data_IF_881432455576
#
_entry.id   IF_881432455576
#
_cell.length_a   1.000
_cell.length_b   1.000
_cell.length_c   1.000
_cell.angle_alpha   90.00
_cell.angle_beta   90.00
_cell.angle_gamma   90.00
#
_symmetry.space_group_name_H-M   'P 1'
#
loop_
_entity.id
_entity.type
_entity.pdbx_description
1 polymer ?
#
# COMPACT_ATOMS: atom_id res chain seq x y z
N UNK A 1 20.42 -26.12 -27.56
CA UNK A 1 20.54 -25.78 -25.94
C UNK A 1 20.32 -25.00 -25.41
N UNK A 2 19.20 -24.45 -25.62
CA UNK A 2 18.58 -23.03 -24.87
C UNK A 2 17.50 -23.18 -24.78
N UNK A 3 16.24 -23.98 -25.38
CA UNK A 3 15.19 -23.98 -24.80
C UNK A 3 14.72 -24.83 -23.66
N UNK A 4 15.70 -26.22 -22.81
CA UNK A 4 15.23 -26.33 -21.89
C UNK A 4 15.43 -25.59 -20.51
N UNK A 5 15.99 -24.51 -20.29
CA UNK A 5 16.35 -23.51 -19.05
C UNK A 5 14.88 -22.53 -18.79
N UNK A 6 14.49 -22.00 -19.94
CA UNK A 6 13.36 -20.81 -19.75
C UNK A 6 11.70 -22.04 -19.23
N UNK A 7 11.46 -23.04 -19.87
CA UNK A 7 11.13 -23.77 -19.60
C UNK A 7 10.75 -24.18 -18.22
N UNK A 8 11.81 -24.76 -17.39
CA UNK A 8 11.89 -24.93 -15.76
C UNK A 8 11.47 -23.85 -14.94
N UNK A 9 12.48 -22.40 -15.71
CA UNK A 9 11.76 -20.59 -14.89
C UNK A 9 10.50 -20.81 -14.52
N UNK A 10 10.01 -21.10 -16.29
CA UNK A 10 8.76 -21.10 -16.42
C UNK A 10 7.67 -21.95 -14.86
N UNK A 11 8.04 -23.28 -14.83
CA UNK A 11 7.24 -24.52 -14.09
C UNK A 11 7.77 -23.94 -12.86
N UNK A 12 8.57 -23.48 -12.40
CA UNK A 12 9.09 -22.97 -11.36
C UNK A 12 7.97 -21.57 -10.49
N UNK A 13 7.38 -21.26 -11.18
CA UNK A 13 6.42 -20.07 -11.06
C UNK A 13 4.90 -20.42 -11.18
N UNK A 14 4.76 -21.50 -11.14
CA UNK A 14 3.55 -22.08 -11.22
C UNK A 14 3.07 -23.13 -10.05
N UNK A 15 4.11 -23.61 -9.37
CA UNK A 15 3.85 -24.20 -8.06
C UNK A 15 3.61 -23.64 -6.98
N UNK A 16 2.89 -23.03 -6.29
CA UNK A 16 2.58 -21.92 -4.97
C UNK A 16 3.43 -22.57 -3.71
N UNK A 17 4.00 -23.76 -3.63
CA UNK A 17 4.69 -23.86 -2.68
C UNK A 17 6.39 -23.46 -2.80
N UNK A 18 6.58 -23.05 -4.30
CA UNK A 18 8.15 -22.51 -3.95
C UNK A 18 7.91 -20.99 -3.94
N UNK A 19 6.62 -20.74 -4.40
CA UNK A 19 5.84 -18.79 -4.22
C UNK A 19 6.37 -19.06 -1.98
N UNK A 20 5.96 -19.85 -0.92
CA UNK A 20 6.14 -19.90 0.29
C UNK A 20 7.35 -20.37 0.94
N UNK A 21 8.15 -20.68 0.00
CA UNK A 21 9.91 -20.47 0.46
C UNK A 21 10.09 -19.20 0.09
N UNK A 22 9.98 -18.81 -1.30
CA UNK A 22 10.32 -17.21 -1.65
C UNK A 22 10.00 -16.27 -0.48
N UNK A 23 8.88 -16.49 -0.34
CA UNK A 23 8.45 -15.03 0.64
C UNK A 23 8.91 -15.19 2.49
N UNK A 24 8.93 -16.61 2.71
CA UNK A 24 10.13 -17.44 3.70
C UNK A 24 11.65 -16.25 3.67
N UNK A 25 12.25 -16.47 2.44
CA UNK A 25 13.32 -15.92 2.44
C UNK A 25 14.11 -15.17 2.63
N UNK A 26 12.85 -14.24 1.73
CA UNK A 26 12.95 -12.53 2.00
C UNK A 26 12.73 -11.89 3.38
N UNK A 27 11.97 -12.51 3.67
CA UNK A 27 11.12 -12.18 5.51
C UNK A 27 12.52 -12.30 6.30
N UNK A 28 13.82 -13.76 5.80
CA UNK A 28 15.08 -13.65 6.68
C UNK A 28 15.59 -12.67 6.44
N UNK A 29 16.00 -12.28 5.46
CA UNK A 29 16.64 -11.37 4.58
C UNK A 29 16.64 -10.58 5.56
N UNK A 30 15.62 -9.86 5.70
CA UNK A 30 14.97 -8.19 5.74
C UNK A 30 14.99 -8.55 7.32
N UNK A 31 15.32 -9.69 8.13
CA UNK A 31 15.98 -9.24 9.48
C UNK A 31 16.72 -9.48 9.87
N UNK A 32 18.21 -9.83 8.80
CA UNK A 32 19.56 -9.60 9.37
C UNK A 32 19.88 -8.55 8.95
N UNK A 33 20.15 -7.61 10.23
CA UNK A 33 20.89 -6.91 10.02
C UNK A 33 22.14 -6.74 9.79
N UNK A 34 22.46 -6.39 8.27
CA UNK A 34 24.24 -7.23 8.00
C UNK A 34 25.27 -6.08 9.29
N UNK A 35 26.17 -7.03 9.99
CA UNK A 35 27.37 -6.73 10.62
C UNK A 35 28.37 -6.94 9.40
N UNK A 36 28.40 -5.72 9.46
CA UNK A 36 29.79 -5.25 8.36
C UNK A 36 31.06 -5.51 9.06
N UNK A 37 31.48 -6.95 8.99
CA UNK A 37 32.87 -7.03 9.62
C UNK A 37 33.86 -5.77 8.65
N UNK A 38 34.34 -5.21 9.35
CA UNK A 38 35.49 -4.04 8.81
C UNK A 38 36.19 -4.06 9.60
N UNK A 39 37.70 -3.78 9.96
CA UNK A 39 38.54 -3.47 11.16
C UNK A 39 38.32 -2.29 11.50
N UNK A 40 38.35 -2.61 13.39
CA UNK A 40 38.70 -0.72 13.36
C UNK A 40 40.08 -0.36 13.48
N UNK A 41 40.41 1.11 13.23
CA UNK A 41 41.39 1.84 13.68
C UNK A 41 40.88 2.47 15.16
N UNK A 42 41.67 2.12 15.82
CA UNK A 42 41.97 2.98 17.10
C UNK A 42 42.32 3.72 17.30
N UNK A 43 42.16 5.42 17.22
CA UNK A 43 42.19 6.27 17.54
C UNK A 43 42.17 6.60 19.27
N UNK A 44 42.73 6.43 20.06
CA UNK A 44 43.18 7.19 21.79
C UNK A 44 43.02 8.39 21.13
N UNK A 45 42.22 8.94 22.23
CA UNK A 45 42.18 10.26 22.97
C UNK A 45 41.17 10.21 24.47
N UNK A 46 41.73 9.79 25.46
CA UNK A 46 41.08 10.18 26.80
C UNK A 46 40.65 12.01 27.09
N UNK A 47 39.84 11.77 27.68
CA UNK A 47 39.39 13.02 28.20
C UNK A 47 38.37 12.74 29.47
N UNK A 48 38.56 12.73 31.01
CA UNK A 48 37.89 12.46 31.97
C UNK A 48 36.88 13.64 32.18
N UNK A 49 35.67 14.03 32.23
CA UNK A 49 34.67 14.43 33.63
C UNK A 49 33.74 13.71 33.97
N UNK A 50 33.58 13.62 34.74
CA UNK A 50 32.55 13.32 36.14
C UNK A 50 31.67 14.82 36.40
N UNK A 51 30.41 14.34 36.00
CA UNK A 51 29.30 14.59 37.34
C UNK A 51 27.44 14.35 37.61
N UNK A 52 27.73 13.84 37.95
CA UNK A 52 26.21 13.95 39.44
C UNK A 52 24.76 13.13 38.09
N UNK A 53 24.39 11.76 38.23
CA UNK A 53 23.07 11.72 37.94
C UNK A 53 21.94 11.75 38.87
N UNK A 54 20.43 12.14 38.30
CA UNK A 54 19.70 11.21 39.37
C UNK A 54 18.60 10.59 38.31
N UNK A 55 18.67 9.30 38.98
CA UNK A 55 17.99 8.06 38.95
C UNK A 55 16.67 8.01 38.11
N UNK A 56 16.59 7.18 37.15
CA UNK A 56 15.12 6.50 36.31
C UNK A 56 15.35 5.27 36.63
N UNK A 57 14.16 4.57 37.08
CA UNK A 57 14.18 2.84 37.08
C UNK A 57 14.69 2.37 35.83
N UNK A 58 15.50 1.82 35.82
CA UNK A 58 16.07 0.81 34.48
C UNK A 58 15.04 -0.42 34.27
N UNK A 59 14.29 -1.02 33.41
CA UNK A 59 13.86 -1.89 32.76
C UNK A 59 14.49 -2.82 32.80
N UNK A 60 14.81 -3.79 33.83
CA UNK A 60 15.38 -4.90 32.98
C UNK A 60 15.30 -5.69 32.10
N UNK A 61 16.53 -5.78 31.22
CA UNK A 61 17.48 -6.44 30.03
C UNK A 61 16.34 -7.58 30.02
N UNK A 62 15.16 -7.90 29.75
CA UNK A 62 15.27 -9.44 29.49
C UNK A 62 15.43 -10.17 28.56
N UNK A 63 16.77 -10.89 28.83
CA UNK A 63 17.74 -11.95 28.35
C UNK A 63 16.45 -12.94 27.09
N UNK A 64 16.81 -12.97 25.99
CA UNK A 64 16.03 -13.82 25.43
C UNK A 64 16.77 -14.97 25.24
N UNK A 65 15.83 -15.68 26.65
CA UNK A 65 16.37 -17.29 26.17
C UNK A 65 16.09 -17.87 24.86
N UNK A 66 17.17 -17.91 23.61
CA UNK A 66 16.79 -18.76 22.38
C UNK A 66 16.50 -20.62 23.08
N UNK A 67 15.46 -20.94 23.14
CA UNK A 67 15.20 -22.34 23.28
C UNK A 67 15.02 -22.50 21.49
N UNK A 68 16.28 -23.45 21.34
CA UNK A 68 16.64 -24.26 20.15
C UNK A 68 15.44 -25.32 19.65
N UNK A 69 14.17 -25.23 20.76
CA UNK A 69 13.30 -26.69 20.41
C UNK A 69 12.13 -26.64 19.28
N UNK A 70 11.84 -25.70 18.71
CA UNK A 70 10.24 -25.34 18.21
C UNK A 70 10.42 -25.30 16.97
N UNK A 71 11.43 -26.35 15.40
CA UNK A 71 11.69 -26.63 14.32
C UNK A 71 10.58 -27.97 14.10
N UNK A 72 9.35 -28.08 14.52
CA UNK A 72 8.99 -29.09 14.21
C UNK A 72 7.43 -29.08 14.15
N UNK A 73 6.51 -27.92 13.59
CA UNK A 73 5.47 -27.96 13.48
C UNK A 73 4.76 -28.87 12.88
N UNK A 74 3.68 -29.45 13.44
CA UNK A 74 3.45 -31.02 12.66
C UNK A 74 2.90 -31.03 11.41
N UNK A 75 3.10 -31.33 10.70
CA UNK A 75 2.02 -31.47 9.51
C UNK A 75 0.93 -31.35 9.42
N UNK A 76 0.05 -31.96 10.52
CA UNK A 76 -1.39 -31.67 11.06
C UNK A 76 -1.56 -30.19 11.33
N UNK A 77 -1.01 -29.55 11.46
CA UNK A 77 -1.18 -27.93 12.45
C UNK A 77 -0.81 -27.37 10.57
N UNK A 78 -0.20 -27.35 9.96
CA UNK A 78 -0.02 -27.52 8.56
C UNK A 78 -1.41 -27.11 7.84
N UNK A 79 -1.68 -28.54 7.77
CA UNK A 79 -2.74 -29.10 7.04
C UNK A 79 -4.29 -28.56 7.78
N UNK A 80 -4.23 -28.40 8.62
CA UNK A 80 -5.30 -27.66 9.35
C UNK A 80 -5.33 -26.06 9.09
N UNK A 81 -4.26 -25.46 9.01
CA UNK A 81 -4.08 -24.02 8.30
C UNK A 81 -4.79 -24.16 7.09
N UNK A 82 -4.18 -25.07 6.19
CA UNK A 82 -4.22 -25.06 4.71
C UNK A 82 -5.89 -24.92 4.52
N UNK A 83 -6.61 -26.19 5.41
CA UNK A 83 -8.07 -26.23 5.60
C UNK A 83 -8.83 -25.23 5.68
N UNK A 84 -8.28 -24.29 6.96
CA UNK A 84 -8.89 -23.45 7.46
C UNK A 84 -8.77 -22.13 6.29
N UNK A 85 -7.68 -22.13 5.58
CA UNK A 85 -7.85 -21.06 4.47
C UNK A 85 -8.82 -21.48 3.39
N UNK A 86 -8.98 -22.63 2.87
CA UNK A 86 -10.00 -23.17 1.90
C UNK A 86 -10.72 -22.86 2.66
N UNK A 87 -11.57 -23.28 3.67
CA UNK A 87 -12.36 -22.94 4.09
C UNK A 87 -13.15 -21.39 4.13
N UNK A 88 -12.27 -20.61 4.75
CA UNK A 88 -11.76 -19.30 4.56
C UNK A 88 -11.99 -18.76 3.12
N UNK A 89 -11.69 -19.14 1.99
CA UNK A 89 -11.90 -18.82 0.80
C UNK A 89 -13.31 -19.55 0.43
N UNK A 90 -13.51 -20.58 0.77
CA UNK A 90 -15.01 -21.10 0.54
C UNK A 90 -16.35 -20.17 1.11
N UNK A 91 -16.13 -20.02 1.87
CA UNK A 91 -16.96 -18.71 2.89
C UNK A 91 -16.69 -17.75 1.93
N UNK A 92 -15.82 -17.27 1.61
CA UNK A 92 -15.62 -15.80 0.54
C UNK A 92 -15.93 -15.97 -0.78
N UNK A 93 -16.76 -17.19 -1.30
CA UNK A 93 -17.50 -17.72 -2.45
C UNK A 93 -18.55 -17.01 -2.55
N UNK A 94 -18.70 -15.61 -2.45
CA UNK A 94 -19.62 -14.34 -3.21
C UNK A 94 -20.68 -15.35 -3.31
N UNK A 95 -22.11 -15.67 -2.23
CA UNK A 95 -23.29 -15.91 -3.54
C UNK A 95 -23.46 -14.80 -4.48
N UNK A 96 -23.43 -15.44 -5.37
CA UNK A 96 -23.47 -14.82 -6.53
C UNK A 96 -24.70 -13.90 -6.73
N UNK A 97 -25.68 -14.02 -6.06
CA UNK A 97 -27.00 -13.64 -6.23
C UNK A 97 -26.89 -12.13 -5.22
N UNK A 98 -26.45 -10.68 -5.49
CA UNK A 98 -26.53 -9.42 -4.83
C UNK A 98 -26.62 -8.79 -5.51
N UNK A 99 -27.41 -7.84 -5.95
CA UNK A 99 -27.69 -5.95 -6.23
C UNK A 99 -26.61 -5.79 -6.32
N UNK A 100 -26.18 -4.97 -7.45
CA UNK A 100 -25.57 -4.23 -7.81
C UNK A 100 -25.35 -3.01 -6.70
N UNK A 101 -25.33 -2.84 -5.53
CA UNK A 101 -25.35 -1.14 -4.72
C UNK A 101 -24.42 -0.18 -5.62
N UNK A 102 -25.15 0.79 -5.98
CA UNK A 102 -24.43 1.78 -6.57
C UNK A 102 -23.73 2.61 -5.57
N UNK A 103 -23.29 2.31 -4.68
CA UNK A 103 -22.16 3.25 -3.58
C UNK A 103 -21.14 2.22 -3.47
N UNK A 104 -20.72 1.21 -3.84
CA UNK A 104 -19.24 0.78 -3.37
C UNK A 104 -18.27 1.29 -4.34
N UNK A 105 -18.47 1.74 -6.05
CA UNK A 105 -17.71 2.08 -6.98
C UNK A 105 -17.40 3.64 -7.04
N UNK A 106 -18.44 4.22 -6.71
CA UNK A 106 -18.56 5.75 -6.77
C UNK A 106 -17.60 6.58 -5.71
N UNK A 107 -16.69 7.73 -6.04
CA UNK A 107 -15.59 8.51 -5.68
C UNK A 107 -16.47 9.07 -4.50
N UNK A 108 -16.10 8.40 -3.00
CA UNK A 108 -16.60 9.65 -2.11
C UNK A 108 -16.37 10.65 -2.30
N UNK A 109 -18.28 11.93 -1.69
CA UNK A 109 -18.40 12.69 -2.40
C UNK A 109 -18.11 13.43 -1.11
N UNK A 110 -17.14 14.22 -0.45
CA UNK A 110 -17.18 15.15 0.34
C UNK A 110 -17.59 16.44 0.44
N UNK A 111 -18.31 16.49 -0.37
CA UNK A 111 -19.46 17.87 0.13
C UNK A 111 -20.68 17.04 0.45
N UNK A 112 -21.11 16.04 0.50
CA UNK A 112 -22.04 15.63 1.47
C UNK A 112 -21.67 15.45 2.87
N UNK A 113 -23.13 15.34 3.41
CA UNK A 113 -23.39 15.22 4.88
C UNK A 113 -22.53 13.70 5.57
N UNK A 114 -22.03 13.53 6.86
CA UNK A 114 -21.18 12.68 7.39
C UNK A 114 -22.90 11.62 7.83
N UNK A 115 -23.00 10.76 7.82
CA UNK A 115 -23.24 9.39 7.65
C UNK A 115 -23.12 8.40 8.92
N UNK A 116 -24.44 8.33 9.59
CA UNK A 116 -24.19 8.32 11.11
C UNK A 116 -23.39 6.49 11.05
N UNK A 117 -23.06 5.53 10.57
CA UNK A 117 -21.99 4.77 9.86
C UNK A 117 -20.71 5.61 10.19
N UNK A 118 -20.70 6.81 9.01
CA UNK A 118 -19.43 7.42 9.29
C UNK A 118 -18.96 7.85 10.67
N UNK A 119 -19.83 8.85 11.43
CA UNK A 119 -19.71 9.35 12.36
C UNK A 119 -19.22 7.94 13.80
N UNK A 120 -20.05 7.12 13.49
CA UNK A 120 -19.66 5.82 14.15
C UNK A 120 -18.78 5.72 14.23
N UNK A 121 -17.99 4.80 13.23
CA UNK A 121 -16.59 4.57 12.58
C UNK A 121 -15.73 5.65 13.24
N UNK A 122 -15.73 6.87 13.09
CA UNK A 122 -14.97 8.16 13.77
C UNK A 122 -14.73 8.02 15.04
N UNK A 123 -16.13 7.99 15.92
CA UNK A 123 -15.83 7.64 17.47
C UNK A 123 -14.92 6.61 17.82
N UNK A 124 -15.57 5.47 17.14
CA UNK A 124 -14.77 4.40 17.53
C UNK A 124 -13.10 4.13 17.02
N UNK A 125 -13.21 5.08 16.48
CA UNK A 125 -11.84 4.70 15.80
C UNK A 125 -10.91 5.94 17.09
N UNK A 126 -11.51 6.95 17.57
CA UNK A 126 -11.07 7.74 18.68
C UNK A 126 -11.14 7.15 20.37
N UNK A 127 -12.33 6.24 20.35
CA UNK A 127 -12.31 6.00 21.52
C UNK A 127 -11.33 5.94 22.49
N UNK A 128 -11.38 6.02 24.48
CA UNK A 128 -10.35 6.47 25.10
C UNK A 128 -9.73 5.10 25.65
N UNK A 129 -10.48 3.82 25.74
CA UNK A 129 -10.09 2.50 25.72
C UNK A 129 -9.31 1.93 24.55
N UNK A 130 -8.96 2.47 23.20
CA UNK A 130 -8.78 2.11 22.17
C UNK A 130 -6.76 0.96 22.12
N UNK A 131 -6.94 0.31 21.93
CA UNK A 131 -5.50 -0.12 21.81
C UNK A 131 -4.98 0.49 20.65
N UNK A 132 -3.70 0.69 20.42
CA UNK A 132 -2.99 0.95 19.16
C UNK A 132 -2.53 0.12 17.91
N UNK A 133 -2.09 -1.30 19.21
CA UNK A 133 -2.20 -2.43 18.57
C UNK A 133 -3.43 -3.00 18.09
N UNK A 134 -4.97 -2.50 18.15
CA UNK A 134 -6.08 -3.26 17.64
C UNK A 134 -5.65 -3.65 15.78
N UNK A 135 -6.03 -4.23 15.25
CA UNK A 135 -6.59 -4.44 13.87
C UNK A 135 -7.44 -4.13 13.33
N UNK A 136 -7.80 -3.02 12.92
CA UNK A 136 -8.68 -2.24 12.27
C UNK A 136 -8.93 -2.70 11.02
N UNK A 137 -7.68 -3.50 10.19
CA UNK A 137 -8.02 -3.68 9.16
C UNK A 137 -6.87 -4.87 8.99
N UNK A 138 -8.02 -6.27 8.43
CA UNK A 138 -7.09 -7.53 8.16
C UNK A 138 -7.83 -8.07 6.52
N UNK A 139 -6.79 -7.99 5.41
CA UNK A 139 -7.09 -9.30 4.48
C UNK A 139 -6.58 -10.60 4.71
N UNK A 140 -7.10 -11.43 3.65
CA UNK A 140 -6.50 -12.68 3.76
C UNK A 140 -5.08 -13.33 3.35
N UNK A 141 -4.19 -12.07 3.08
CA UNK A 141 -3.31 -11.99 2.40
C UNK A 141 -2.55 -11.26 3.26
N UNK A 142 -2.57 -11.96 4.46
CA UNK A 142 -1.99 -10.93 6.05
C UNK A 142 -1.77 -9.62 5.70
N UNK A 143 -2.25 -8.84 4.99
CA UNK A 143 -2.16 -7.15 5.19
C UNK A 143 -2.96 -6.97 6.43
N UNK A 144 -2.52 -6.35 6.94
CA UNK A 144 -2.98 -5.02 8.64
C UNK A 144 -3.02 -4.16 8.82
N UNK A 145 -3.55 -3.10 9.35
CA UNK A 145 -3.84 -2.04 9.01
C UNK A 145 -3.89 -2.11 11.11
N UNK A 146 -3.45 -0.97 11.64
CA UNK A 146 -3.32 -1.06 13.56
C UNK A 146 -3.99 0.15 13.76
N UNK A 147 -4.76 0.14 14.99
CA UNK A 147 -5.40 1.43 15.00
C UNK A 147 -3.90 2.55 15.41
N UNK A 148 -3.04 2.51 15.54
CA UNK A 148 -2.49 3.71 15.98
C UNK A 148 -2.09 3.77 14.39
N UNK A 149 -1.77 3.45 13.54
CA UNK A 149 -1.58 3.86 12.18
C UNK A 149 -3.05 4.11 11.38
N UNK A 150 -4.00 3.82 12.02
CA UNK A 150 -5.45 4.69 11.57
C UNK A 150 -5.39 6.22 12.21
N UNK A 151 -4.81 6.57 13.39
CA UNK A 151 -4.96 7.78 13.90
C UNK A 151 -4.52 8.78 13.29
N UNK A 152 -3.50 8.32 12.36
CA UNK A 152 -2.65 9.67 11.04
C UNK A 152 -3.69 10.35 10.45
N UNK A 153 -5.03 9.65 10.24
CA UNK A 153 -6.10 10.61 9.52
C UNK A 153 -6.58 11.78 10.07
N UNK A 154 -5.65 11.62 11.84
CA UNK A 154 -6.18 13.52 12.31
C UNK A 154 -6.38 14.00 11.66
N UNK A 155 -6.65 15.27 12.23
CA UNK A 155 -6.94 16.78 11.76
C UNK A 155 -5.10 17.24 11.65
N UNK A 156 -5.00 18.15 10.45
CA UNK A 156 -3.37 18.34 10.66
C UNK A 156 -2.45 17.35 10.61
N UNK A 157 -2.36 16.06 10.27
CA UNK A 157 -1.61 14.99 10.43
C UNK A 157 -1.17 14.51 8.90
N UNK A 158 0.04 14.10 8.67
CA UNK A 158 0.12 13.83 7.30
C UNK A 158 -0.79 11.98 7.82
N UNK A 159 -1.25 11.43 6.71
CA UNK A 159 -1.68 10.09 6.40
C UNK A 159 -0.52 9.24 6.59
N UNK A 160 -0.50 7.86 7.39
CA UNK A 160 0.87 6.71 7.85
C UNK A 160 0.39 5.83 6.09
N UNK A 161 1.46 5.44 5.83
CA UNK A 161 1.26 4.70 4.28
C UNK A 161 0.57 3.55 4.15
N UNK A 162 0.63 2.78 5.52
CA UNK A 162 -0.25 1.78 5.86
C UNK A 162 -1.40 2.29 5.59
N UNK A 163 -2.27 3.24 5.72
CA UNK A 163 -3.52 3.52 5.70
C UNK A 163 -3.96 3.52 4.15
N UNK A 164 -2.88 3.92 3.62
CA UNK A 164 -2.90 4.12 1.86
C UNK A 164 -3.14 2.97 1.23
N UNK A 165 -1.89 1.93 1.97
CA UNK A 165 -1.85 0.74 1.22
C UNK A 165 -3.39 0.03 1.38
N UNK A 166 -3.55 0.08 2.99
CA UNK A 166 -5.00 -0.56 3.07
C UNK A 166 -6.05 0.14 1.85
N UNK A 167 -5.90 0.99 1.59
CA UNK A 167 -6.81 1.83 0.40
C UNK A 167 -6.62 1.86 -0.63
N UNK A 168 -5.57 1.21 -1.39
CA UNK A 168 -5.04 0.35 -2.66
C UNK A 168 -5.90 -1.19 -2.62
N UNK A 169 -5.62 -1.89 -1.64
CA UNK A 169 -6.67 -2.87 -1.55
C UNK A 169 -8.08 -2.83 -1.50
N UNK A 170 -8.63 -1.66 -0.60
CA UNK A 170 -10.19 -1.59 -1.03
C UNK A 170 -10.57 -1.10 -2.62
N UNK A 171 -9.50 -0.58 -2.81
CA UNK A 171 -10.32 -0.32 -4.61
C UNK A 171 -10.02 -1.09 -5.52
N UNK A 172 -8.92 -1.97 -4.84
CA UNK A 172 -8.26 -3.24 -5.57
C UNK A 172 -9.95 -4.35 -5.67
N UNK A 173 -10.24 -4.83 -4.54
CA UNK A 173 -11.48 -5.14 -4.60
C UNK A 173 -12.91 -4.65 -5.08
N UNK A 174 -12.99 -3.66 -5.21
CA UNK A 174 -13.68 -2.58 -5.41
C UNK A 174 -13.92 -2.55 -7.02
N UNK A 175 -12.59 -2.71 -7.90
CA UNK A 175 -12.26 -2.96 -9.13
C UNK A 175 -13.73 -3.75 -10.28
N UNK A 176 -13.83 -4.86 -9.44
CA UNK A 176 -14.87 -6.51 -9.83
C UNK A 176 -15.71 -5.88 -9.76
N UNK A 177 -16.13 -4.94 -9.28
CA UNK A 177 -17.83 -4.14 -9.69
C UNK A 177 -17.67 -2.69 -10.59
N UNK A 178 -16.69 -2.36 -10.92
CA UNK A 178 -16.88 -1.21 -11.74
C UNK A 178 -17.91 -1.51 -12.59
N UNK A 179 -18.14 0.11 -12.96
CA UNK A 179 -19.27 0.75 -13.95
C UNK A 179 -18.70 0.06 -15.56
N UNK A 180 -19.27 -0.48 -16.18
CA UNK A 180 -18.86 -0.22 -17.25
C UNK A 180 -18.29 0.79 -18.43
N UNK A 181 -17.42 0.77 -19.18
CA UNK A 181 -16.86 1.50 -20.21
C UNK A 181 -15.53 2.92 -19.09
N UNK A 182 -15.82 2.06 -17.82
CA UNK A 182 -13.76 2.48 -17.13
C UNK A 182 -13.38 1.91 -17.16
N UNK A 183 -12.18 2.28 -17.15
CA UNK A 183 -10.67 1.60 -17.32
C UNK A 183 -10.83 0.57 -16.27
N UNK A 184 -10.53 -0.47 -15.82
CA UNK A 184 -9.99 -1.58 -15.33
C UNK A 184 -8.78 -0.88 -14.72
N UNK A 185 -8.43 -0.78 -13.32
CA UNK A 185 -7.58 0.10 -12.39
C UNK A 185 -6.71 -1.49 -11.47
N UNK A 186 -6.00 -0.96 -11.28
CA UNK A 186 -5.07 -1.43 -10.32
C UNK A 186 -4.26 -0.73 -9.55
N UNK A 187 -3.75 -0.84 -8.27
CA UNK A 187 -3.71 -0.18 -6.87
C UNK A 187 -2.72 -0.74 -6.53
N UNK A 188 -1.10 0.01 -6.31
CA UNK A 188 0.10 -0.55 -5.58
C UNK A 188 0.01 -0.52 -4.28
N UNK A 189 0.83 -1.03 -3.29
CA UNK A 189 1.34 -0.20 -1.90
C UNK A 189 2.36 1.08 -2.53
N UNK A 190 2.53 1.34 -1.29
CA UNK A 190 3.41 2.45 -1.22
C UNK A 190 5.19 1.96 -0.80
N UNK A 191 5.17 0.28 -0.80
CA UNK A 191 6.38 -0.27 -0.62
C UNK A 191 7.56 -0.39 -1.72
N UNK A 192 6.95 -0.24 -3.33
CA UNK A 192 7.38 -0.86 -3.84
C UNK A 192 8.73 0.11 -4.21
N UNK A 193 8.80 1.09 -3.25
CA UNK A 193 10.00 2.18 -3.95
C UNK A 193 10.95 2.03 -3.22
N UNK A 194 10.89 1.32 -1.94
CA UNK A 194 12.44 1.34 -0.84
C UNK A 194 13.26 0.85 -0.89
N UNK A 195 13.39 -0.05 -2.19
CA UNK A 195 14.85 -0.92 -2.60
C UNK A 195 15.91 -0.49 -3.03
N UNK A 196 16.64 0.71 -2.42
CA UNK A 196 17.58 1.35 -2.95
C UNK A 196 19.16 0.68 -2.48
N UNK A 197 18.87 -0.64 -1.42
CA UNK A 197 19.93 -1.65 -1.35
C UNK A 197 20.00 -3.12 -1.72
N UNK A 198 19.24 -3.51 -2.60
CA UNK A 198 18.70 -4.92 -2.90
C UNK A 198 19.49 -5.67 -4.61
N UNK A 199 19.51 -6.86 -4.03
CA UNK A 199 20.04 -7.12 -5.46
C UNK A 199 19.65 -7.37 -6.11
N UNK A 200 19.85 -7.64 -7.59
CA UNK A 200 18.53 -7.83 -8.79
C UNK A 200 17.53 -9.12 -8.58
N UNK A 201 18.36 -10.12 -8.34
CA UNK A 201 17.47 -11.31 -7.95
C UNK A 201 16.43 -11.03 -6.77
N UNK A 202 16.49 -10.39 -6.35
CA UNK A 202 15.47 -10.00 -4.80
C UNK A 202 14.49 -8.57 -5.80
N UNK A 203 15.13 -8.18 -6.25
CA UNK A 203 14.28 -7.16 -6.91
C UNK A 203 13.14 -8.06 -7.67
N UNK A 204 13.22 -9.08 -8.39
CA UNK A 204 12.15 -9.32 -8.91
C UNK A 204 11.24 -10.44 -8.04
N UNK A 205 11.63 -10.99 -7.31
CA UNK A 205 10.46 -11.52 -6.24
C UNK A 205 9.99 -10.57 -5.20
N UNK A 206 9.95 -8.90 -4.90
CA UNK A 206 10.38 -8.10 -4.46
C UNK A 206 8.80 -7.74 -5.25
N UNK A 207 8.84 -7.22 -6.54
CA UNK A 207 8.05 -6.69 -8.09
C UNK A 207 6.64 -7.67 -7.57
N UNK A 208 7.37 -9.74 -7.81
CA UNK A 208 5.99 -10.31 -8.06
C UNK A 208 5.32 -10.64 -6.86
N UNK A 209 5.93 -10.07 -6.01
CA UNK A 209 5.74 -10.03 -4.56
C UNK A 209 4.49 -9.05 -4.47
N UNK A 210 4.67 -7.97 -4.73
CA UNK A 210 4.21 -6.64 -4.97
C UNK A 210 2.72 -6.90 -5.21
N UNK A 211 2.98 -7.10 -6.83
CA UNK A 211 1.72 -7.52 -7.82
C UNK A 211 0.72 -8.63 -7.06
N UNK A 212 1.36 -9.61 -6.63
CA UNK A 212 0.87 -10.74 -6.12
C UNK A 212 -0.21 -10.06 -4.78
N UNK A 213 0.15 -9.52 -4.32
CA UNK A 213 -0.71 -8.46 -3.16
C UNK A 213 -1.67 -7.53 -3.90
N UNK A 214 -1.33 -7.01 -4.80
CA UNK A 214 -2.11 -5.94 -5.41
C UNK A 214 -3.55 -7.20 -5.98
N UNK A 215 -3.15 -8.02 -7.03
CA UNK A 215 -3.89 -8.56 -7.58
C UNK A 215 -4.89 -9.69 -6.38
N UNK A 216 -4.66 -9.79 -5.01
CA UNK A 216 -5.18 -10.20 -3.93
C UNK A 216 -5.00 -11.74 -4.04
N UNK A 217 -3.75 -12.48 -4.49
CA UNK A 217 -3.03 -13.61 -4.77
C UNK A 217 -3.80 -14.48 -5.75
N UNK A 218 -4.89 -13.51 -6.61
CA UNK A 218 -5.25 -14.02 -7.67
C UNK A 218 -4.44 -14.14 -8.66
N UNK A 219 -4.10 -15.76 -8.90
CA UNK A 219 -2.94 -15.89 -10.19
C UNK A 219 -3.46 -15.46 -11.47
N UNK A 220 -5.05 -15.81 -11.62
CA UNK A 220 -5.05 -15.18 -13.07
C UNK A 220 -5.37 -14.27 -13.58
N UNK A 221 -4.66 -13.17 -12.67
CA UNK A 221 -4.86 -11.68 -13.15
C UNK A 221 -3.12 -11.23 -12.82
N UNK A 222 -2.45 -12.19 -12.36
CA UNK A 222 -0.77 -12.06 -12.71
C UNK A 222 -0.38 -11.58 -13.70
N UNK A 223 -0.73 -11.86 -14.45
CA UNK A 223 -0.43 -11.61 -16.16
C UNK A 223 -0.36 -10.44 -16.37
N UNK A 224 -1.27 -9.53 -16.06
CA UNK A 224 -1.64 -8.13 -15.45
C UNK A 224 -2.46 -7.31 -16.91
N UNK A 225 -2.87 -8.34 -17.79
CA UNK A 225 -3.59 -8.21 -19.14
C UNK A 225 -5.29 -8.02 -18.89
N UNK A 226 -5.93 -7.97 -17.89
CA UNK A 226 -6.63 -7.52 -17.46
C UNK A 226 -7.30 -5.71 -17.35
N UNK A 227 -6.11 -5.39 -16.86
CA UNK A 227 -5.82 -3.82 -16.37
C UNK A 227 -5.66 -2.84 -16.96
N UNK A 228 -6.36 -2.37 -17.89
CA UNK A 228 -5.99 -0.93 -18.54
C UNK A 228 -4.59 -0.02 -18.06
N UNK A 229 -4.96 0.59 -16.85
CA UNK A 229 -4.35 1.99 -15.38
C UNK A 229 -3.84 0.62 -14.56
N UNK A 230 -2.43 1.38 -14.10
CA UNK A 230 -1.47 0.73 -12.67
C UNK A 230 -1.16 2.22 -12.13
N UNK A 231 -1.33 2.02 -11.02
CA UNK A 231 -0.92 3.18 -10.16
C UNK A 231 -0.23 2.58 -8.98
N UNK A 232 0.96 3.53 -8.65
CA UNK A 232 1.56 3.55 -7.23
C UNK A 232 1.80 4.44 -6.97
N UNK A 233 1.26 5.02 -5.35
CA UNK A 233 1.42 6.08 -4.89
C UNK A 233 2.81 5.83 -3.93
N UNK A 234 4.14 7.09 -4.11
CA UNK A 234 5.15 7.24 -4.12
C UNK A 234 5.02 7.73 -2.62
N UNK A 235 5.82 6.90 -1.60
CA UNK A 235 5.98 8.39 -0.23
C UNK A 235 7.27 8.58 -1.06
N UNK A 236 7.78 9.75 -0.92
CA UNK A 236 9.03 10.56 -0.66
C UNK A 236 9.26 11.54 0.01
N UNK A 237 10.29 11.54 0.91
CA UNK A 237 10.81 12.71 1.45
C UNK A 237 9.26 13.47 2.42
N UNK A 238 8.86 12.22 3.10
CA UNK A 238 7.39 12.74 3.96
C UNK A 238 6.25 13.01 3.18
N UNK A 239 5.90 13.10 1.71
CA UNK A 239 5.28 13.79 0.95
C UNK A 239 4.56 12.26 0.02
N UNK A 240 3.36 12.30 -0.48
CA UNK A 240 2.81 11.33 -1.51
C UNK A 240 2.75 12.13 -2.63
N UNK A 241 2.97 11.52 -4.05
CA UNK A 241 2.37 11.88 -4.95
C UNK A 241 1.98 10.48 -5.94
N UNK A 242 1.65 10.14 -6.74
CA UNK A 242 1.11 9.17 -7.77
C UNK A 242 1.51 9.01 -8.86
N UNK A 243 2.32 7.59 -9.38
CA UNK A 243 2.53 7.17 -10.47
C UNK A 243 1.19 6.82 -11.11
N UNK A 244 0.79 7.29 -12.53
CA UNK A 244 -0.06 6.02 -13.23
C UNK A 244 0.53 5.84 -14.18
N UNK A 245 0.38 4.39 -14.66
CA UNK A 245 0.90 3.67 -16.02
C UNK A 245 -0.39 3.28 -16.44
N UNK A 246 -0.63 3.87 -18.24
CA UNK A 246 -1.55 3.36 -19.04
C UNK A 246 -1.16 2.67 -19.53
N UNK A 247 -1.09 1.13 -19.31
CA UNK A 247 -0.69 -0.06 -19.94
C UNK A 247 -1.33 -0.34 -21.27
N UNK A 248 -2.51 0.15 -21.75
CA UNK A 248 -3.30 0.00 -22.31
C UNK A 248 -3.04 0.78 -23.58
N UNK A 249 -3.03 2.10 -23.36
CA UNK A 249 -2.67 3.35 -24.17
C UNK A 249 -1.04 3.90 -23.46
N UNK A 250 0.61 3.05 -24.04
CA UNK A 250 1.07 3.65 -23.04
C UNK A 250 1.61 5.12 -23.11
N UNK A 251 1.59 5.04 -21.41
CA UNK A 251 1.85 6.05 -21.42
C UNK A 251 2.28 6.71 -19.46
N UNK A 252 3.26 7.00 -19.39
CA UNK A 252 3.40 7.70 -17.66
C UNK A 252 3.30 8.51 -17.20
N UNK A 253 2.38 8.83 -16.13
CA UNK A 253 1.96 10.19 -15.77
C UNK A 253 2.35 10.36 -14.15
N UNK A 254 3.12 11.32 -13.67
CA UNK A 254 2.94 11.74 -12.60
C UNK A 254 2.66 12.72 -12.07
N UNK A 255 1.61 12.49 -11.17
CA UNK A 255 0.38 13.55 -10.33
C UNK A 255 1.15 13.75 -9.37
N UNK A 256 1.42 15.04 -8.98
CA UNK A 256 2.18 15.38 -7.81
C UNK A 256 1.71 16.81 -7.57
N UNK A 257 0.70 16.85 -6.52
CA UNK A 257 0.36 18.10 -5.93
C UNK A 257 1.42 19.06 -5.10
N UNK A 258 2.32 18.52 -4.62
CA UNK A 258 3.34 19.53 -3.86
C UNK A 258 3.72 20.56 -4.23
N UNK A 259 3.35 21.76 -3.63
CA UNK A 259 3.69 23.42 -4.19
C UNK A 259 5.28 23.55 -3.02
N UNK A 260 6.24 23.73 -3.33
CA UNK A 260 7.37 23.41 -2.49
C UNK A 260 7.71 25.11 -2.59
N UNK A 261 7.78 26.06 -1.71
CA UNK A 261 8.08 27.50 -1.46
C UNK A 261 9.16 27.95 -1.96
N UNK A 262 10.02 27.62 -2.18
CA UNK A 262 11.66 27.54 -3.16
C UNK A 262 11.35 26.91 -4.26
N UNK A 263 12.24 27.85 -5.28
CA UNK A 263 12.19 26.91 -6.75
C UNK A 263 13.49 26.12 -6.83
N UNK A 264 14.44 25.94 -6.22
CA UNK A 264 15.50 25.32 -6.14
C UNK A 264 15.24 23.92 -5.23
N UNK A 265 14.24 23.71 -4.54
CA UNK A 265 13.46 22.62 -3.53
C UNK A 265 12.50 22.08 -4.57
N UNK A 266 11.93 22.88 -5.36
CA UNK A 266 11.11 22.45 -5.97
C UNK A 266 11.58 21.37 -7.35
N UNK A 267 12.73 22.37 -7.96
CA UNK A 267 13.54 21.32 -9.23
C UNK A 267 14.03 20.31 -8.83
N UNK A 268 14.46 20.34 -7.28
CA UNK A 268 15.03 18.80 -6.69
C UNK A 268 13.77 17.98 -6.87
N UNK A 269 12.92 18.61 -5.89
CA UNK A 269 12.09 17.03 -5.95
C UNK A 269 11.57 17.06 -7.11
N UNK A 270 11.24 17.52 -8.67
CA UNK A 270 10.91 17.41 -9.51
C UNK A 270 11.85 16.30 -10.20
N UNK A 271 13.29 16.47 -10.09
CA UNK A 271 13.83 15.28 -10.38
C UNK A 271 14.14 14.10 -9.79
N UNK A 272 13.82 14.44 -8.32
CA UNK A 272 13.67 13.14 -7.59
C UNK A 272 12.46 12.19 -7.80
N UNK A 273 11.11 13.40 -8.50
CA UNK A 273 10.31 12.06 -8.70
C UNK A 273 10.31 10.98 -10.16
N UNK A 274 10.91 12.10 -11.24
CA UNK A 274 11.43 11.74 -12.25
C UNK A 274 12.45 10.12 -12.48
N UNK A 275 13.61 10.14 -11.32
CA UNK A 275 14.02 9.40 -11.31
C UNK A 275 13.69 8.00 -10.43
N UNK A 276 12.70 8.62 -10.03
CA UNK A 276 12.15 7.00 -9.00
C UNK A 276 10.92 6.70 -9.97
N UNK A 277 10.15 7.64 -10.71
CA UNK A 277 9.17 7.28 -12.05
C UNK A 277 10.20 6.40 -13.25
N UNK A 278 11.02 6.41 -13.39
CA UNK A 278 12.27 5.60 -13.94
C UNK A 278 12.81 4.32 -13.84
N UNK A 279 13.19 4.35 -12.09
CA UNK A 279 12.76 2.80 -11.19
C UNK A 279 12.07 2.40 -11.45
N UNK A 280 10.66 2.80 -11.31
CA UNK A 280 9.33 1.95 -11.26
C UNK A 280 9.45 1.67 -12.63
N UNK A 281 9.21 2.60 -13.53
CA UNK A 281 9.10 1.47 -14.55
C UNK A 281 10.04 0.48 -14.75
N UNK A 282 11.07 0.79 -14.67
CA UNK A 282 12.30 -0.42 -14.69
C UNK A 282 11.37 -1.87 -14.13
N UNK A 283 11.45 -2.01 -13.14
CA UNK A 283 10.73 -2.79 -12.76
C UNK A 283 9.38 -3.13 -13.17
N UNK A 284 8.52 -2.75 -13.10
CA UNK A 284 7.17 -3.05 -14.03
C UNK A 284 7.30 -3.07 -15.39
N UNK A 285 8.32 -3.14 -16.21
CA UNK A 285 8.77 -3.72 -17.39
C UNK A 285 9.38 -4.94 -17.28
N UNK A 286 10.42 -4.97 -16.60
CA UNK A 286 10.76 -6.86 -16.44
C UNK A 286 9.83 -6.99 -15.55
N UNK A 287 9.00 -7.27 -14.84
CA UNK A 287 7.69 -8.00 -14.77
C UNK A 287 6.74 -8.24 -15.95
N UNK A 288 6.77 -7.43 -16.36
CA UNK A 288 6.34 -7.38 -17.73
C UNK A 288 6.76 -7.79 -19.08
N UNK A 289 7.86 -8.10 -19.32
CA UNK A 289 8.54 -9.53 -19.57
C UNK A 289 8.41 -10.90 -19.53
N UNK A 290 8.77 -10.89 -18.07
CA UNK A 290 8.42 -12.09 -17.25
C UNK A 290 6.94 -12.84 -17.73
N UNK A 291 6.30 -12.25 -17.51
CA UNK A 291 4.75 -13.02 -17.80
C UNK A 291 4.53 -12.31 -19.35
N UNK A 292 5.66 -12.02 -20.27
CA UNK A 292 4.87 -11.77 -21.30
C UNK A 292 4.16 -11.06 -22.14
N UNK A 293 3.98 -10.10 -21.14
CA UNK A 293 2.95 -8.98 -21.44
C UNK A 293 3.26 -8.39 -22.90
N UNK A 294 1.90 -8.32 -23.56
CA UNK A 294 2.04 -7.68 -25.36
C UNK A 294 2.89 -6.31 -24.99
N UNK A 295 2.14 -5.38 -24.21
CA UNK A 295 3.04 -4.11 -24.08
C UNK A 295 4.21 -3.23 -23.59
N UNK A 296 4.53 -4.71 -22.87
CA UNK A 296 5.83 -4.52 -22.30
C UNK A 296 7.46 -3.48 -22.43
N UNK A 297 7.42 -3.93 -24.21
CA UNK A 297 8.12 -3.16 -24.67
C UNK A 297 7.43 -1.39 -25.08
N UNK A 298 6.46 -1.07 -25.49
CA UNK A 298 5.84 0.19 -25.66
C UNK A 298 5.59 1.25 -24.62
N UNK A 299 5.86 0.11 -23.31
CA UNK A 299 5.93 1.01 -21.84
C UNK A 299 7.18 1.49 -21.57
N UNK A 300 8.21 0.37 -21.53
CA UNK A 300 10.11 0.70 -22.14
C UNK A 300 9.57 1.96 -22.67
N UNK A 301 9.86 2.01 -23.84
CA UNK A 301 9.53 3.01 -24.37
C UNK A 301 8.89 4.60 -24.57
N UNK A 302 8.05 4.75 -23.24
CA UNK A 302 7.63 5.83 -22.58
C UNK A 302 8.49 6.62 -21.56
N UNK A 303 8.44 7.58 -21.74
CA UNK A 303 8.84 8.74 -21.17
C UNK A 303 7.88 9.18 -19.99
N UNK A 304 8.01 9.02 -18.44
CA UNK A 304 7.40 9.98 -17.81
C UNK A 304 7.07 10.82 -17.79
N UNK A 305 6.05 11.89 -17.82
CA UNK A 305 5.90 13.08 -17.98
C UNK A 305 4.64 13.63 -16.74
N UNK A 306 5.39 15.04 -16.14
CA UNK A 306 4.33 15.21 -14.64
C UNK A 306 3.26 15.53 -15.61
N UNK A 307 1.90 15.27 -14.86
CA UNK A 307 0.92 16.08 -14.65
C UNK A 307 1.18 17.46 -14.72
N UNK A 308 0.77 19.00 -15.42
CA UNK A 308 0.12 19.70 -14.90
C UNK A 308 -1.37 20.03 -14.03
N UNK A 309 -1.05 20.10 -12.93
CA UNK A 309 -2.09 20.62 -11.79
C UNK A 309 -1.82 22.03 -11.95
N UNK A 310 -3.26 22.73 -11.92
CA UNK A 310 -3.73 24.11 -11.95
C UNK A 310 -3.73 24.53 -10.15
N UNK A 311 -3.92 23.32 -9.39
CA UNK A 311 -3.57 23.61 -7.80
C UNK A 311 -2.48 22.97 -7.64
N UNK A 312 -1.64 23.67 -6.06
CA UNK A 312 -0.82 22.90 -5.34
C UNK A 312 -1.16 22.84 -3.92
N UNK A 313 -0.66 22.20 -3.22
CA UNK A 313 -0.80 21.73 -1.83
C UNK A 313 0.17 21.90 -0.85
N UNK A 314 0.14 21.74 0.55
CA UNK A 314 0.78 21.27 1.68
C UNK A 314 1.53 19.99 1.36
N UNK A 315 3.19 19.40 1.95
CA UNK A 315 2.92 18.09 2.17
C UNK A 315 1.95 17.00 3.30
N UNK A 316 1.86 17.65 4.23
CA UNK A 316 0.92 17.41 5.17
C UNK A 316 -0.70 16.55 4.66
N UNK A 317 -0.86 17.44 3.93
CA UNK A 317 -2.20 16.70 2.93
C UNK A 317 -2.36 15.82 2.19
N UNK A 318 -0.80 15.88 1.56
CA UNK A 318 -0.25 14.83 -0.02
C UNK A 318 -1.23 13.73 0.29
N UNK A 319 -1.00 12.84 1.70
CA UNK A 319 -1.67 11.15 1.73
C UNK A 319 -3.14 11.51 1.24
N UNK A 320 -3.91 12.47 1.76
CA UNK A 320 -5.51 12.52 1.47
C UNK A 320 -5.18 12.79 -0.26
N UNK A 321 -4.89 13.58 -0.18
CA UNK A 321 -4.66 13.80 -2.26
C UNK A 321 -4.15 12.61 -2.75
N UNK A 322 -3.29 11.92 -2.57
CA UNK A 322 -2.97 10.73 -3.26
C UNK A 322 -4.11 9.61 -2.84
N UNK A 323 -5.30 9.23 -1.95
CA UNK A 323 -5.99 8.51 -1.75
C UNK A 323 -7.30 9.07 -3.38
N UNK A 324 -7.51 10.25 -3.02
CA UNK A 324 -8.57 11.37 -4.00
C UNK A 324 -7.85 11.14 -5.71
N UNK A 325 -6.78 11.34 -5.86
CA UNK A 325 -6.28 10.71 -7.13
C UNK A 325 -6.41 9.18 -7.66
N UNK A 326 -6.15 8.25 -6.75
CA UNK A 326 -6.61 6.83 -7.09
C UNK A 326 -8.06 6.76 -7.18
N UNK A 327 -8.55 7.12 -6.28
CA UNK A 327 -10.26 7.09 -6.72
C UNK A 327 -10.68 7.96 -7.73
N UNK A 328 -10.14 8.82 -8.55
CA UNK A 328 -11.08 9.58 -9.15
C UNK A 328 -10.50 10.05 -10.90
N UNK A 329 -8.93 9.80 -10.96
CA UNK A 329 -8.04 9.50 -12.34
C UNK A 329 -8.36 8.35 -12.77
N UNK A 330 -8.57 8.08 -13.87
CA UNK A 330 -8.95 7.54 -15.01
C UNK A 330 -8.13 8.00 -16.31
N UNK A 331 -7.17 8.54 -16.16
CA UNK A 331 -6.26 8.19 -17.44
C UNK A 331 -6.21 9.67 -18.06
N UNK A 332 -5.54 9.45 -19.05
CA UNK A 332 -5.12 11.47 -19.95
C UNK A 332 -6.00 11.24 -20.74
N UNK A 333 -6.65 10.36 -21.44
CA UNK A 333 -7.97 10.80 -21.88
C UNK A 333 -9.05 11.39 -22.14
N UNK A 334 -9.17 11.54 -20.58
CA UNK A 334 -10.32 12.10 -20.09
C UNK A 334 -9.66 13.67 -20.15
N UNK A 335 -10.51 14.59 -20.87
CA UNK A 335 -9.96 15.88 -21.16
C UNK A 335 -10.64 16.77 -19.75
N UNK A 336 -9.66 17.10 -19.28
CA UNK A 336 -10.16 18.02 -17.68
C UNK A 336 -10.26 17.31 -16.54
N UNK A 337 -9.44 16.56 -16.10
CA UNK A 337 -9.53 16.03 -15.08
C UNK A 337 -9.87 16.53 -13.46
N UNK A 338 -10.81 17.50 -13.16
CA UNK A 338 -10.82 17.65 -11.66
C UNK A 338 -10.84 16.35 -9.87
N UNK A 339 -10.07 16.36 -9.41
CA UNK A 339 -10.35 16.04 -7.85
C UNK A 339 -11.35 16.71 -6.78
N UNK A 340 -12.12 17.51 -7.37
CA UNK A 340 -12.86 17.65 -6.64
C UNK A 340 -13.14 18.41 -5.33
N UNK A 341 -11.69 18.85 -5.26
CA UNK A 341 -11.00 19.36 -3.61
C UNK A 341 -11.22 21.16 -4.37
N UNK A 342 -11.97 22.07 -3.01
CA UNK A 342 -11.77 23.56 -3.15
C UNK A 342 -10.53 24.11 -3.30
N UNK A 343 -10.46 25.74 -3.54
CA UNK A 343 -9.60 26.40 -3.91
C UNK A 343 -9.31 27.31 -2.56
N UNK A 344 -10.48 27.30 -1.89
CA UNK A 344 -11.28 28.47 -1.10
C UNK A 344 -10.94 27.18 0.44
N UNK A 345 -9.27 27.94 1.20
CA UNK A 345 -8.67 27.31 2.47
C UNK A 345 -10.05 26.86 3.48
N UNK A 346 -10.93 27.74 3.89
CA UNK A 346 -12.39 27.04 4.61
C UNK A 346 -12.72 25.91 4.31
N UNK A 347 -13.04 25.99 2.96
CA UNK A 347 -13.81 24.93 2.50
C UNK A 347 -13.48 24.13 1.97
N UNK A 348 -11.45 23.98 1.71
CA UNK A 348 -10.77 23.12 1.66
C UNK A 348 -10.91 21.80 3.15
N UNK A 349 -10.32 22.69 3.94
CA UNK A 349 -10.34 22.17 5.66
C UNK A 349 -11.39 21.07 5.85
N UNK A 350 -12.58 22.00 5.63
CA UNK A 350 -13.88 20.57 6.03
C UNK A 350 -13.53 19.70 5.07
N UNK A 351 -13.71 20.10 3.24
CA UNK A 351 -13.59 18.97 2.84
C UNK A 351 -12.58 17.64 2.95
N UNK A 352 -11.40 18.36 3.14
CA UNK A 352 -10.33 17.57 4.09
C UNK A 352 -10.34 16.66 5.70
N UNK A 353 -11.11 16.93 6.04
CA UNK A 353 -11.54 16.61 7.43
C UNK A 353 -12.64 15.40 7.11
N UNK A 354 -13.25 15.71 6.34
CA UNK A 354 -14.95 15.30 5.68
C UNK A 354 -13.93 13.77 4.97
N UNK A 355 -13.34 13.70 3.63
CA UNK A 355 -12.16 13.43 3.17
C UNK A 355 -11.43 11.90 4.69
N UNK A 356 -11.11 12.61 5.28
CA UNK A 356 -10.43 12.09 6.30
C UNK A 356 -11.81 10.78 6.87
N UNK A 357 -12.40 10.88 7.34
CA UNK A 357 -13.87 10.69 7.86
C UNK A 357 -14.24 9.32 7.09
N UNK A 358 -14.15 9.88 5.82
CA UNK A 358 -15.35 8.66 5.23
C UNK A 358 -14.30 7.83 4.17
N UNK A 359 -12.62 7.97 3.97
CA UNK A 359 -12.12 7.17 4.04
C UNK A 359 -11.79 6.02 4.95
N UNK A 360 -11.68 6.67 6.45
CA UNK A 360 -11.30 5.67 7.52
C UNK A 360 -12.57 4.89 7.54
N UNK A 361 -14.01 4.80 7.57
CA UNK A 361 -15.31 4.47 7.04
C UNK A 361 -15.07 3.46 6.05
N UNK A 362 -14.85 4.14 4.94
CA UNK A 362 -14.56 2.91 3.82
C UNK A 362 -13.80 1.60 3.55
N UNK A 363 -12.63 2.45 4.13
CA UNK A 363 -11.53 1.49 4.67
C UNK A 363 -11.87 -0.10 5.76
N UNK A 364 -12.44 0.85 7.05
CA UNK A 364 -12.85 -0.16 7.99
C UNK A 364 -13.82 -1.31 7.77
N UNK A 365 -14.35 -0.63 7.53
CA UNK A 365 -16.23 -1.23 6.94
C UNK A 365 -16.35 -2.09 5.64
N UNK A 366 -15.08 -1.99 4.76
CA UNK A 366 -15.01 -2.63 3.27
C UNK A 366 -15.01 -4.11 3.55
N UNK A 367 -15.66 -4.55 2.31
CA UNK A 367 -16.24 -6.02 2.59
C UNK A 367 -15.41 -6.99 2.83
N UNK A 368 -13.83 -6.80 1.85
CA UNK A 368 -12.68 -7.06 2.08
C UNK A 368 -11.91 -6.96 4.00
N UNK A 369 -12.51 -6.45 4.43
CA UNK A 369 -11.80 -6.50 5.65
C UNK A 369 -12.34 -7.49 6.51
N UNK A 370 -11.73 -8.80 7.19
CA UNK A 370 -12.27 -9.45 7.82
C UNK A 370 -12.26 -9.13 9.38
N UNK A 371 -12.08 -7.80 9.77
CA UNK A 371 -12.04 -7.69 11.15
C UNK A 371 -13.84 -6.90 10.73
N UNK A 372 -14.40 -6.37 10.22
CA UNK A 372 -15.57 -5.32 9.76
C UNK A 372 -17.09 -5.96 10.86
N UNK A 373 -17.21 -7.45 10.63
CA UNK A 373 -18.38 -7.36 11.84
C UNK A 373 -17.99 -7.66 12.77
N UNK A 374 -16.73 -7.91 13.43
CA UNK A 374 -16.35 -7.46 14.66
C UNK A 374 -16.10 -5.75 15.24
N UNK A 375 -15.57 -4.99 14.46
CA UNK A 375 -15.61 -3.64 14.42
C UNK A 375 -17.09 -3.38 14.45
N UNK A 376 -17.59 -3.33 13.77
CA UNK A 376 -19.46 -3.57 13.82
C UNK A 376 -20.26 -3.38 15.15
N UNK A 377 -20.06 -4.93 15.75
CA UNK A 377 -20.02 -5.00 16.63
C UNK A 377 -19.99 -4.65 17.49
N UNK A 378 -18.81 -3.95 18.10
CA UNK A 378 -18.12 -3.19 19.21
C UNK A 378 -18.54 -2.26 19.31
N UNK A 379 -19.33 -1.32 17.77
CA UNK A 379 -19.79 -0.24 17.56
C UNK A 379 -21.06 -0.12 18.34
N UNK A 380 -22.07 -0.85 17.65
CA UNK A 380 -23.22 -1.35 18.32
C UNK A 380 -23.64 -1.56 19.70
N UNK A 381 -22.55 -1.85 20.21
CA UNK A 381 -22.29 -2.23 21.78
C UNK A 381 -22.14 -0.91 23.01
N UNK A 382 -21.12 -0.54 21.93
CA UNK A 382 -21.16 1.24 22.68
C UNK A 382 -22.36 1.96 22.39
N UNK A 383 -23.08 1.85 21.55
CA UNK A 383 -23.91 2.88 21.58
C UNK A 383 -25.07 2.61 22.07
N UNK A 384 -25.53 1.78 23.17
CA UNK A 384 -26.14 1.94 24.33
C UNK A 384 -25.53 2.23 25.92
#
# INVERSE_FOLDING_TARGET
>A
MIAEDEDNLSQFWKDPSNMEILFDSVDRLSKSGATSDAPSFSLGLTQEFDMDEPTIPVCKRNEHVYNEADDHVPLTVIMSRIKENQELRSELKCHDNQIRLPYLNMPIDFNEKETKEEEQVWKYLWRANGELNEEMFKTCYRSIGRRGKFESLQPSCTVNHIVIDCWALVLNYSEARRPKGLPKRLFSSTSIVTGKSTSEQNLDALIKRNVHQMVNGDQTMMDLATFELIFFPILSNNCYYLLCFDIKNPSIVIIDNLDMQERNQTDKHRKECMITASEVKEHLVRYMRSVRHINAELVEAQTPIRLNLQWYTTAIDSGVYVMRHMETYMGTRRNKWDCGFATQKSKLNKQLLMAKKKYAAKIILSDINLHRARIVDAINSQAI
#
